data_IF_947800237175
#
_entry.id   IF_947800237175
#
_cell.length_a   1.000
_cell.length_b   1.000
_cell.length_c   1.000
_cell.angle_alpha   90.00
_cell.angle_beta   90.00
_cell.angle_gamma   90.00
#
_symmetry.space_group_name_H-M   'P 1'
#
loop_
_entity.id
_entity.type
_entity.pdbx_description
1 polymer ?
#
# COMPACT_ATOMS: atom_id res chain seq x y z
N UNK A 1 19.72 7.67 7.52
CA UNK A 1 19.11 6.22 7.92
C UNK A 1 19.85 5.49 8.65
N UNK A 2 19.85 4.33 9.82
CA UNK A 2 20.65 2.99 9.98
C UNK A 2 20.13 2.09 8.53
N UNK A 3 21.11 1.08 8.44
CA UNK A 3 21.10 0.08 7.63
C UNK A 3 19.95 -0.71 7.83
N UNK A 4 20.03 -1.99 6.63
CA UNK A 4 18.78 -2.90 6.52
C UNK A 4 18.63 -3.53 8.30
N UNK A 5 19.79 -3.96 9.20
CA UNK A 5 19.23 -4.17 10.40
C UNK A 5 18.59 -3.46 11.08
N UNK A 6 19.49 -1.93 10.74
CA UNK A 6 18.26 -0.69 12.11
C UNK A 6 17.35 -1.33 11.79
N UNK A 7 16.70 -1.08 10.42
CA UNK A 7 15.17 -0.83 9.71
C UNK A 7 14.25 -1.74 10.36
N UNK A 8 15.25 -3.06 10.69
CA UNK A 8 14.15 -4.30 10.74
C UNK A 8 14.23 -4.56 12.41
N UNK A 9 15.45 -3.73 13.12
CA UNK A 9 15.48 -4.22 14.94
C UNK A 9 14.14 -2.87 15.01
N UNK A 10 14.04 -1.30 14.37
CA UNK A 10 12.86 -0.28 14.73
C UNK A 10 12.01 -1.12 14.23
N UNK A 11 11.75 -2.03 13.36
CA UNK A 11 10.00 -2.38 12.94
C UNK A 11 9.97 -3.15 13.86
N UNK A 12 10.56 -3.92 14.74
CA UNK A 12 10.31 -5.59 15.36
C UNK A 12 9.92 -4.75 16.53
N UNK A 13 10.71 -3.62 17.12
CA UNK A 13 10.22 -2.11 18.70
C UNK A 13 8.65 -2.03 18.34
N UNK A 14 8.68 -1.21 17.23
CA UNK A 14 7.42 -0.79 16.74
C UNK A 14 6.52 -1.42 16.72
N UNK A 15 6.09 -2.63 16.39
CA UNK A 15 4.99 -4.07 15.92
C UNK A 15 5.05 -4.37 17.68
N UNK A 16 6.15 -4.41 18.53
CA UNK A 16 5.81 -5.17 19.52
C UNK A 16 4.75 -3.84 20.69
N UNK A 17 4.63 -2.56 20.01
CA UNK A 17 4.08 -1.70 20.69
C UNK A 17 2.88 -1.60 20.19
N UNK A 18 2.65 -1.87 19.27
CA UNK A 18 1.50 -1.67 17.87
C UNK A 18 0.15 -2.77 18.63
N UNK A 19 0.38 -4.30 18.86
CA UNK A 19 -0.04 -4.87 19.71
C UNK A 19 0.74 -6.10 19.90
N UNK A 20 0.01 -7.52 20.78
CA UNK A 20 0.60 -8.52 20.61
C UNK A 20 0.81 -9.24 19.91
N UNK A 21 -0.42 -9.27 18.81
CA UNK A 21 -0.18 -10.20 17.45
C UNK A 21 0.86 -9.44 16.56
N UNK A 22 0.97 -8.63 16.34
CA UNK A 22 1.75 -7.58 15.93
C UNK A 22 3.52 -8.06 15.82
N UNK A 23 3.30 -8.45 16.88
CA UNK A 23 4.78 -8.31 18.44
C UNK A 23 5.06 -10.00 18.04
N UNK A 24 4.31 -10.74 17.95
CA UNK A 24 4.57 -12.33 17.86
C UNK A 24 4.76 -12.26 16.39
N UNK A 25 4.19 -12.05 15.43
CA UNK A 25 4.43 -11.94 14.27
C UNK A 25 5.36 -11.14 13.14
N UNK A 26 6.13 -10.21 13.89
CA UNK A 26 7.51 -9.65 13.60
C UNK A 26 8.31 -10.58 13.76
N UNK A 27 8.03 -10.82 15.18
CA UNK A 27 9.46 -11.96 15.90
C UNK A 27 9.37 -13.35 14.75
N UNK A 28 8.32 -13.84 14.39
CA UNK A 28 8.04 -14.95 13.91
C UNK A 28 8.88 -14.39 12.39
N UNK A 29 8.80 -13.32 11.65
CA UNK A 29 9.38 -13.29 10.16
C UNK A 29 11.00 -13.37 10.14
N UNK A 30 11.84 -12.63 11.61
CA UNK A 30 12.83 -12.60 11.83
C UNK A 30 13.12 -13.66 12.15
N UNK A 31 12.95 -14.41 12.89
CA UNK A 31 13.57 -15.56 13.70
C UNK A 31 13.48 -17.12 12.41
N UNK A 32 12.46 -16.97 11.37
CA UNK A 32 12.51 -17.71 10.14
C UNK A 32 13.11 -16.96 9.03
N UNK A 33 13.47 -15.96 9.07
CA UNK A 33 14.36 -15.45 8.25
C UNK A 33 13.67 -14.82 6.85
N UNK A 34 12.60 -14.54 7.24
CA UNK A 34 11.14 -14.74 6.09
C UNK A 34 11.16 -13.09 4.94
N UNK A 35 12.30 -12.30 5.12
CA UNK A 35 12.38 -11.09 4.08
C UNK A 35 13.83 -10.70 3.86
N UNK A 36 13.80 -10.82 2.41
CA UNK A 36 15.02 -10.60 1.53
C UNK A 36 14.86 -9.18 1.08
N UNK A 37 15.31 -7.91 1.74
CA UNK A 37 15.48 -6.46 1.87
C UNK A 37 16.26 -5.73 1.00
N UNK A 38 17.57 -6.63 0.97
CA UNK A 38 18.65 -6.37 0.55
C UNK A 38 18.72 -6.07 -1.07
N UNK A 39 19.30 -4.95 -1.27
CA UNK A 39 19.47 -4.30 -3.19
C UNK A 39 20.69 -5.48 -3.36
N UNK A 40 20.64 -5.71 -4.52
CA UNK A 40 21.67 -6.87 -4.98
C UNK A 40 21.85 -6.36 -6.41
N UNK A 41 22.97 -6.78 -7.20
CA UNK A 41 23.31 -6.70 -8.89
C UNK A 41 21.82 -8.01 -9.38
N UNK A 42 21.27 -7.74 -10.40
CA UNK A 42 20.79 -8.68 -10.44
C UNK A 42 18.85 -9.34 -10.00
N UNK A 43 18.53 -8.72 -8.69
CA UNK A 43 17.21 -8.73 -8.07
C UNK A 43 16.92 -7.58 -9.08
N UNK A 44 15.17 -7.91 -8.80
CA UNK A 44 14.41 -7.37 -9.18
C UNK A 44 14.54 -5.86 -8.47
N UNK A 45 13.96 -4.62 -9.20
CA UNK A 45 13.66 -3.70 -8.66
C UNK A 45 12.19 -3.60 -7.65
N UNK A 46 11.79 -3.92 -6.95
CA UNK A 46 10.39 -4.22 -6.80
C UNK A 46 10.33 -4.45 -5.25
N UNK A 47 9.11 -4.29 -4.53
CA UNK A 47 8.44 -5.05 -3.62
C UNK A 47 7.36 -5.65 -3.81
N UNK A 48 7.31 -7.15 -2.71
CA UNK A 48 6.56 -7.66 -2.65
C UNK A 48 6.13 -8.75 -1.76
N UNK A 49 5.10 -8.88 -1.28
CA UNK A 49 4.93 -9.97 -0.27
C UNK A 49 4.17 -11.40 -1.12
N UNK A 50 4.63 -12.81 -0.81
CA UNK A 50 4.02 -13.65 -1.17
C UNK A 50 4.08 -14.78 0.04
N UNK A 51 2.71 -15.89 -0.31
CA UNK A 51 2.70 -16.45 1.00
C UNK A 51 3.11 -18.37 0.36
N UNK A 52 3.76 -18.53 1.61
CA UNK A 52 4.06 -20.02 1.40
C UNK A 52 2.98 -21.30 1.95
N UNK A 53 1.96 -21.45 1.92
CA UNK A 53 1.03 -21.82 2.23
C UNK A 53 1.28 -23.21 3.00
N UNK A 54 2.06 -24.08 2.94
CA UNK A 54 2.39 -25.59 3.18
C UNK A 54 3.34 -25.06 4.44
N UNK A 55 3.85 -23.93 4.67
CA UNK A 55 4.82 -23.46 5.87
C UNK A 55 3.96 -22.60 6.80
N UNK A 56 2.33 -22.13 5.88
CA UNK A 56 1.74 -21.02 6.96
C UNK A 56 2.40 -19.43 7.19
N UNK A 57 3.43 -19.48 6.16
CA UNK A 57 4.20 -18.28 6.54
C UNK A 57 4.17 -17.16 5.18
N UNK A 58 4.67 -16.07 5.80
CA UNK A 58 4.42 -14.94 4.19
C UNK A 58 6.43 -14.54 3.97
N UNK A 59 6.25 -14.29 3.15
CA UNK A 59 7.64 -14.36 2.76
C UNK A 59 7.52 -12.58 1.75
N UNK A 60 8.53 -11.89 2.45
CA UNK A 60 8.61 -10.25 2.38
C UNK A 60 9.77 -10.33 1.27
N UNK A 61 9.49 -9.65 -0.19
CA UNK A 61 10.64 -9.48 -1.10
C UNK A 61 11.05 -8.18 -1.38
N UNK A 62 11.73 -7.17 -1.01
CA UNK A 62 12.43 -5.50 -1.42
C UNK A 62 13.67 -5.37 -1.98
N UNK A 63 13.70 -4.22 -2.01
CA UNK A 63 14.91 -3.77 -2.60
C UNK A 63 15.27 -2.45 -2.03
N UNK A 64 15.74 -2.07 -0.78
CA UNK A 64 16.01 -1.10 0.02
C UNK A 64 17.14 -0.53 -0.43
N UNK A 65 16.70 1.04 -1.07
CA UNK A 65 17.97 1.77 -1.28
C UNK A 65 18.55 3.23 -0.28
N UNK A 66 18.42 2.75 0.83
CA UNK A 66 18.66 3.56 2.20
C UNK A 66 18.29 4.98 1.96
N UNK A 67 17.10 5.04 1.89
CA UNK A 67 16.37 6.38 1.46
C UNK A 67 15.13 6.32 2.59
N UNK A 68 14.25 7.38 3.37
CA UNK A 68 13.05 7.73 3.58
C UNK A 68 11.94 6.56 3.49
N UNK A 69 11.49 6.19 2.13
CA UNK A 69 10.69 5.39 1.47
C UNK A 69 10.96 3.78 2.34
N UNK A 70 12.27 3.41 2.38
CA UNK A 70 12.88 1.90 3.29
C UNK A 70 11.77 1.68 4.03
N UNK A 71 11.20 2.55 5.24
CA UNK A 71 9.73 2.61 5.62
C UNK A 71 8.80 2.22 5.35
N UNK A 72 8.40 2.98 4.97
CA UNK A 72 7.46 3.13 3.91
C UNK A 72 7.27 1.15 3.29
N UNK A 73 7.65 1.47 2.63
CA UNK A 73 8.39 -0.31 1.68
C UNK A 73 7.97 -1.43 2.50
N UNK A 74 8.77 -0.93 4.07
CA UNK A 74 9.40 -2.24 5.05
C UNK A 74 7.77 -2.35 6.07
N UNK A 75 7.01 -1.52 6.18
CA UNK A 75 5.72 -1.06 6.89
C UNK A 75 4.65 -1.46 5.90
N UNK A 76 4.52 -1.11 4.63
CA UNK A 76 3.66 -1.70 3.04
C UNK A 76 3.80 -3.43 3.80
N UNK A 77 4.56 -4.30 3.00
CA UNK A 77 4.99 -5.43 2.83
C UNK A 77 4.89 -5.96 3.85
N UNK A 78 5.06 -5.69 5.08
CA UNK A 78 4.93 -6.38 6.50
C UNK A 78 3.51 -6.15 6.94
N UNK A 79 2.62 -5.49 6.27
CA UNK A 79 1.09 -4.97 6.11
C UNK A 79 0.23 -6.14 5.37
N UNK A 80 1.13 -6.68 4.24
CA UNK A 80 0.23 -7.55 3.41
C UNK A 80 0.65 -9.20 4.30
N UNK A 81 2.24 -9.31 4.49
CA UNK A 81 2.96 -9.87 5.12
C UNK A 81 1.97 -10.58 6.36
N UNK A 82 1.63 -9.55 7.06
CA UNK A 82 0.43 -9.61 8.70
C UNK A 82 -0.91 -10.52 8.31
N UNK A 83 -1.60 -9.93 7.42
CA UNK A 83 -2.76 -10.01 6.77
C UNK A 83 -2.65 -11.50 6.52
N UNK A 84 -1.69 -12.05 5.80
CA UNK A 84 -1.70 -13.33 5.32
C UNK A 84 -0.93 -14.41 6.35
N UNK A 85 -0.25 -13.65 7.47
CA UNK A 85 0.26 -14.08 8.08
C UNK A 85 -1.63 -14.59 9.21
N UNK A 86 -1.96 -14.00 9.20
CA UNK A 86 -3.23 -14.00 9.86
C UNK A 86 -4.17 -15.13 9.53
N UNK A 87 -4.22 -14.79 8.00
CA UNK A 87 -5.45 -15.57 7.18
C UNK A 87 -4.90 -17.07 7.09
N UNK A 88 -3.60 -17.51 6.99
CA UNK A 88 -3.22 -18.88 6.79
C UNK A 88 -3.45 -19.65 8.05
N UNK A 89 -3.64 -18.97 9.17
CA UNK A 89 -4.07 -19.35 10.67
C UNK A 89 -5.29 -19.80 10.89
N UNK A 90 -5.72 -18.46 10.44
CA UNK A 90 -7.41 -18.57 10.45
C UNK A 90 -8.35 -19.37 9.45
N UNK A 91 -8.13 -18.94 8.09
CA UNK A 91 -8.80 -19.72 7.30
C UNK A 91 -8.32 -20.90 7.05
N UNK A 92 -9.78 -21.69 6.44
CA UNK A 92 -9.35 -23.75 6.63
C UNK A 92 -9.16 -23.94 4.96
N UNK A 93 -8.96 -22.37 4.26
CA UNK A 93 -8.67 -22.93 2.95
C UNK A 93 -7.94 -22.18 2.43
N UNK A 94 -7.23 -22.44 0.94
CA UNK A 94 -5.72 -21.98 1.05
C UNK A 94 -6.07 -20.64 -0.05
N UNK A 95 -7.54 -20.90 -0.86
CA UNK A 95 -7.88 -20.21 -1.50
C UNK A 95 -8.51 -18.68 -0.87
N UNK A 96 -8.60 -18.81 0.50
CA UNK A 96 -8.97 -17.62 1.63
C UNK A 96 -7.91 -16.80 1.89
N UNK A 97 -6.84 -17.11 1.67
CA UNK A 97 -5.43 -16.86 2.11
C UNK A 97 -5.40 -15.03 1.86
N UNK A 98 -5.87 -15.16 0.57
CA UNK A 98 -5.66 -13.88 -0.61
C UNK A 98 -6.87 -13.27 -0.29
N UNK A 99 -6.65 -11.84 0.31
CA UNK A 99 -8.10 -10.67 -0.07
C UNK A 99 -8.22 -10.03 -1.36
N UNK A 100 -9.04 -9.77 -1.58
CA UNK A 100 -9.27 -8.64 -2.65
C UNK A 100 -8.25 -7.81 -2.91
N UNK A 101 -7.90 -7.51 -4.07
CA UNK A 101 -6.39 -6.17 -4.04
C UNK A 101 -6.45 -4.77 -3.81
N UNK A 102 -8.07 -4.89 -3.54
CA UNK A 102 -8.59 -3.46 -2.47
C UNK A 102 -8.31 -3.38 -1.13
N UNK A 103 -8.83 -4.53 -0.62
CA UNK A 103 -8.56 -4.70 0.90
C UNK A 103 -6.91 -4.99 0.98
N UNK A 104 -6.38 -5.58 0.20
CA UNK A 104 -5.50 -5.71 0.71
C UNK A 104 -4.16 -4.62 0.56
N UNK A 105 -4.32 -3.69 -0.10
CA UNK A 105 -3.49 -2.18 0.03
C UNK A 105 -4.33 -1.95 0.84
N UNK A 106 -5.34 -1.67 1.25
CA UNK A 106 -5.88 -0.84 2.02
C UNK A 106 -5.40 -1.20 3.67
N UNK A 107 -5.16 -2.44 3.78
CA UNK A 107 -4.30 -3.20 5.29
C UNK A 107 -2.96 -2.45 4.96
N UNK A 108 -2.06 -3.02 4.02
CA UNK A 108 -0.98 -2.58 3.89
C UNK A 108 -0.79 -0.70 3.72
N UNK A 109 -1.79 -0.26 3.47
CA UNK A 109 -1.48 1.51 3.49
C UNK A 109 -1.61 1.79 4.38
N UNK A 110 -2.71 0.83 5.39
CA UNK A 110 -2.98 1.53 6.97
C UNK A 110 -2.03 0.92 7.92
N UNK A 111 -1.47 0.45 7.42
CA UNK A 111 -0.11 -0.24 8.31
C UNK A 111 0.91 0.72 8.60
N UNK A 112 1.18 1.49 7.06
CA UNK A 112 2.03 2.39 6.59
C UNK A 112 1.63 3.81 7.95
N UNK A 113 0.34 4.34 7.88
CA UNK A 113 -0.23 4.91 8.52
C UNK A 113 -0.27 4.86 10.30
N UNK A 114 -0.63 3.60 10.34
CA UNK A 114 0.04 3.14 12.19
C UNK A 114 1.47 3.16 12.34
N UNK A 115 2.48 3.34 11.59
CA UNK A 115 3.61 3.18 11.85
C UNK A 115 3.94 5.10 12.36
N UNK A 116 3.36 5.78 11.88
CA UNK A 116 3.92 7.19 12.00
C UNK A 116 4.20 7.66 13.52
N UNK A 117 3.47 7.48 14.35
CA UNK A 117 3.74 7.97 15.46
C UNK A 117 5.07 7.25 16.51
N UNK A 118 5.61 6.54 15.59
CA UNK A 118 6.84 5.61 15.48
C UNK A 118 7.94 6.11 14.94
N UNK A 119 7.83 6.81 13.90
CA UNK A 119 8.66 8.00 12.71
C UNK A 119 10.27 8.47 13.39
N UNK A 120 10.08 8.76 14.40
CA UNK A 120 11.11 9.38 15.47
C UNK A 120 12.15 8.15 15.84
N UNK A 121 11.74 6.70 16.19
CA UNK A 121 12.62 5.71 16.36
C UNK A 121 13.28 5.63 14.87
N UNK A 122 12.89 6.04 13.84
CA UNK A 122 13.64 5.34 12.70
C UNK A 122 14.72 6.78 12.06
N UNK A 123 13.90 7.68 12.23
CA UNK A 123 14.37 8.58 11.75
C UNK A 123 15.11 10.31 12.23
N UNK A 124 14.79 9.94 13.73
CA UNK A 124 15.05 10.86 15.10
C UNK A 124 14.39 12.59 14.37
N UNK A 125 15.20 13.57 14.40
CA UNK A 125 15.08 14.76 14.61
C UNK A 125 14.37 14.69 12.63
N UNK A 126 14.09 14.11 11.87
CA UNK A 126 14.00 13.83 10.42
C UNK A 126 12.52 13.26 10.77
N UNK A 127 11.75 12.89 11.46
CA UNK A 127 10.49 12.40 11.55
C UNK A 127 9.32 13.04 11.03
N UNK A 128 9.43 14.70 11.10
CA UNK A 128 8.60 15.73 10.66
C UNK A 128 8.99 15.72 8.95
N UNK A 129 9.78 15.80 8.29
CA UNK A 129 10.47 15.48 6.61
C UNK A 129 9.39 14.33 6.25
N UNK A 130 10.10 13.02 7.03
CA UNK A 130 9.56 11.87 6.58
C UNK A 130 7.50 11.79 6.68
N UNK A 131 7.05 12.46 7.73
CA UNK A 131 5.21 12.55 7.68
C UNK A 131 4.90 13.11 6.47
N UNK A 132 5.84 14.74 6.42
CA UNK A 132 5.75 15.76 5.19
C UNK A 132 5.41 14.61 3.95
N UNK A 133 6.85 14.17 3.20
CA UNK A 133 6.84 13.54 2.19
C UNK A 133 5.91 12.46 1.81
N UNK A 134 5.51 11.52 2.83
CA UNK A 134 3.91 10.80 2.83
C UNK A 134 3.22 11.47 2.44
N UNK A 135 2.97 11.79 3.52
CA UNK A 135 1.33 12.90 2.82
C UNK A 135 1.75 13.85 1.43
N UNK A 136 2.91 14.29 1.02
CA UNK A 136 2.58 14.98 0.31
C UNK A 136 2.67 14.08 -0.86
N UNK A 137 3.07 12.58 -0.76
CA UNK A 137 2.85 11.43 -1.75
C UNK A 137 1.78 11.46 -1.95
N UNK A 138 1.36 10.71 -0.70
CA UNK A 138 -0.78 10.63 -0.88
C UNK A 138 -1.36 11.39 -1.44
N UNK A 139 -1.49 12.56 -1.40
CA UNK A 139 -1.93 13.55 -1.89
C UNK A 139 -1.69 13.83 -3.15
N UNK A 140 -0.60 13.82 -3.86
CA UNK A 140 -0.50 13.47 -5.27
C UNK A 140 -0.53 12.88 -6.33
N UNK A 141 -0.78 11.25 -5.51
CA UNK A 141 -0.47 10.23 -5.78
C UNK A 141 -2.19 9.98 -6.53
N UNK A 142 -3.06 10.57 -5.49
CA UNK A 142 -4.66 10.08 -6.20
C UNK A 142 -5.04 10.80 -7.39
N UNK A 143 -4.33 11.80 -7.86
CA UNK A 143 -4.84 12.54 -9.42
C UNK A 143 -3.76 11.50 -10.25
N UNK A 144 -2.80 11.02 -9.83
CA UNK A 144 -2.06 10.41 -11.00
C UNK A 144 -2.68 9.28 -11.03
N UNK A 145 -2.93 8.55 -9.92
CA UNK A 145 -3.98 7.37 -10.09
C UNK A 145 -4.82 7.41 -11.00
N UNK A 146 -5.58 8.14 -10.59
CA UNK A 146 -6.97 9.15 -11.60
C UNK A 146 -6.40 8.74 -12.91
N UNK A 147 -5.39 9.71 -13.19
CA UNK A 147 -4.76 10.25 -14.49
C UNK A 147 -4.45 8.54 -15.46
N UNK A 148 -3.58 7.84 -14.67
CA UNK A 148 -3.07 6.40 -14.92
C UNK A 148 -4.89 5.35 -15.20
N UNK A 149 -6.20 5.37 -14.75
CA UNK A 149 -7.11 4.52 -14.81
C UNK A 149 -7.86 5.47 -16.20
N UNK A 150 -8.05 7.04 -16.45
CA UNK A 150 -8.77 7.16 -17.31
C UNK A 150 -7.88 7.00 -18.54
N UNK A 151 -6.68 7.35 -18.60
CA UNK A 151 -5.73 6.76 -19.68
C UNK A 151 -6.02 5.31 -20.46
N UNK A 152 -5.68 4.71 -19.63
CA UNK A 152 -6.25 2.60 -19.78
C UNK A 152 -7.73 3.10 -20.65
N UNK A 153 -9.05 3.67 -19.97
CA UNK A 153 -10.12 3.84 -20.84
C UNK A 153 -10.21 4.35 -22.50
N UNK A 154 -8.94 5.50 -22.51
CA UNK A 154 -9.36 6.37 -23.14
C UNK A 154 -8.38 4.85 -24.38
N UNK A 155 -7.27 4.66 -24.21
CA UNK A 155 -6.58 3.56 -25.10
C UNK A 155 -7.32 2.55 -25.35
N UNK A 156 -8.19 1.78 -24.71
CA UNK A 156 -9.13 0.25 -24.77
C UNK A 156 -10.47 0.66 -25.56
N UNK A 157 -10.69 1.89 -25.42
CA UNK A 157 -12.30 2.66 -26.02
C UNK A 157 -11.92 2.73 -27.72
N UNK A 158 -10.32 3.43 -27.55
CA UNK A 158 -9.47 3.64 -29.05
C UNK A 158 -8.44 3.06 -29.43
N UNK A 159 -8.69 1.84 -29.89
CA UNK A 159 -7.44 0.65 -30.01
C UNK A 159 -6.60 1.24 -31.66
N UNK A 160 -6.95 2.27 -31.88
CA UNK A 160 -6.74 3.10 -33.22
C UNK A 160 -6.19 3.88 -32.92
N UNK A 161 -5.56 4.55 -31.68
CA UNK A 161 -4.85 5.67 -31.81
C UNK A 161 -3.36 5.21 -31.75
N UNK A 162 -2.49 5.76 -32.68
CA UNK A 162 -1.22 5.55 -32.69
C UNK A 162 -0.38 5.93 -31.74
N UNK A 163 1.08 5.28 -31.23
CA UNK A 163 1.76 6.11 -30.03
C UNK A 163 2.03 7.17 -29.71
N UNK A 164 1.70 8.25 -31.16
CA UNK A 164 1.77 9.45 -30.79
C UNK A 164 0.72 10.30 -30.50
N UNK A 165 -0.82 9.39 -30.63
CA UNK A 165 -1.71 10.17 -30.16
C UNK A 165 -1.65 9.44 -28.45
N UNK A 166 -1.99 8.26 -28.56
CA UNK A 166 -1.93 7.73 -27.15
C UNK A 166 -1.14 9.24 -26.09
N UNK A 167 0.29 9.62 -26.53
CA UNK A 167 1.23 10.07 -25.67
C UNK A 167 0.43 11.70 -25.34
N UNK A 168 0.00 12.11 -26.57
CA UNK A 168 -0.85 13.22 -26.42
C UNK A 168 -1.98 13.15 -25.60
N UNK A 169 -2.54 11.81 -25.93
CA UNK A 169 -3.83 11.78 -24.37
C UNK A 169 -3.52 12.23 -22.96
N UNK A 170 -1.84 11.19 -22.83
CA UNK A 170 -1.55 11.57 -21.04
C UNK A 170 -1.05 12.54 -21.36
N UNK A 171 -0.65 13.54 -22.12
CA UNK A 171 -0.15 14.84 -22.23
C UNK A 171 -1.83 15.48 -21.53
N UNK A 172 -2.64 15.69 -21.84
CA UNK A 172 -4.21 16.14 -21.64
C UNK A 172 -4.36 15.72 -20.62
N UNK A 173 -4.38 14.46 -20.08
CA UNK A 173 -4.68 14.00 -18.62
C UNK A 173 -3.85 14.88 -17.86
N UNK A 174 -2.27 14.99 -17.62
CA UNK A 174 -1.62 15.62 -16.74
C UNK A 174 -2.05 16.83 -16.80
N UNK A 175 -2.21 17.71 -17.49
CA UNK A 175 -2.51 19.06 -17.32
C UNK A 175 -4.20 19.05 -17.08
N UNK A 176 -4.94 18.39 -16.74
CA UNK A 176 -6.11 18.30 -16.17
C UNK A 176 -6.07 17.99 -15.02
N UNK A 177 -5.08 16.83 -14.55
CA UNK A 177 -5.01 16.23 -12.84
C UNK A 177 -3.99 16.72 -12.22
N UNK A 178 -2.51 16.98 -12.88
CA UNK A 178 -1.79 17.44 -12.33
C UNK A 178 -0.72 18.86 -12.74
N UNK A 179 -1.72 19.61 -13.04
CA UNK A 179 -1.21 21.15 -13.71
C UNK A 179 -0.14 21.58 -13.45
N UNK A 180 0.55 20.98 -12.58
CA UNK A 180 1.59 21.62 -11.20
C UNK A 180 3.36 20.95 -11.47
N UNK A 181 2.54 20.07 -12.41
CA UNK A 181 4.09 18.77 -12.83
C UNK A 181 4.24 19.80 -13.83
N UNK A 182 5.89 20.00 -14.10
CA UNK A 182 6.52 20.19 -14.74
C UNK A 182 8.25 19.10 -14.96
N UNK A 183 8.67 19.37 -16.09
CA UNK A 183 9.93 18.60 -16.39
C UNK A 183 11.08 19.19 -17.04
N UNK A 184 10.73 20.53 -16.66
CA UNK A 184 12.37 21.55 -16.89
C UNK A 184 12.94 20.87 -18.14
N UNK A 185 11.94 21.58 -19.40
CA UNK A 185 12.45 21.02 -20.63
C UNK A 185 13.29 20.32 -21.19
N UNK A 186 12.53 18.70 -20.37
CA UNK A 186 12.72 17.28 -21.01
C UNK A 186 11.74 17.51 -22.28
N UNK A 187 11.80 17.08 -23.65
CA UNK A 187 10.75 17.41 -24.72
C UNK A 187 10.78 15.76 -24.79
N UNK A 188 10.34 15.00 -24.16
CA UNK A 188 9.85 13.52 -24.50
C UNK A 188 8.91 13.50 -23.28
N UNK A 189 9.43 14.23 -22.07
CA UNK A 189 7.97 14.13 -20.47
C UNK A 189 6.83 15.59 -21.35
N UNK A 190 7.68 16.16 -21.75
CA UNK A 190 6.94 17.67 -21.98
C UNK A 190 5.69 17.27 -22.78
N UNK A 191 5.74 16.09 -23.69
CA UNK A 191 5.16 15.70 -24.74
C UNK A 191 4.34 14.80 -24.29
N UNK A 192 3.94 14.55 -22.94
CA UNK A 192 3.28 13.31 -22.44
C UNK A 192 4.44 11.73 -22.22
N UNK A 193 5.58 11.74 -21.90
CA UNK A 193 5.79 10.72 -21.77
C UNK A 193 6.01 9.72 -20.75
N UNK A 194 5.67 10.19 -19.74
CA UNK A 194 5.57 10.07 -19.00
C UNK A 194 5.08 8.76 -18.22
N UNK A 195 3.74 8.16 -18.82
CA UNK A 195 3.00 6.66 -18.73
C UNK A 195 4.38 5.67 -19.35
N UNK A 196 4.88 5.74 -20.02
CA UNK A 196 5.94 4.92 -20.48
C UNK A 196 6.30 4.23 -19.27
N UNK A 197 7.21 4.75 -18.58
CA UNK A 197 8.02 3.96 -17.17
C UNK A 197 6.79 3.18 -16.41
N UNK A 198 5.37 3.31 -16.40
CA UNK A 198 4.39 2.75 -15.50
C UNK A 198 4.12 1.28 -16.23
N UNK A 199 4.87 0.36 -15.49
CA UNK A 199 4.68 -0.92 -15.71
C UNK A 199 3.50 -1.86 -15.81
N UNK A 200 2.95 -1.05 -14.80
CA UNK A 200 0.75 -1.53 -14.48
C UNK A 200 0.10 -1.54 -15.83
N UNK A 201 0.78 -0.88 -16.76
CA UNK A 201 -0.60 0.01 -17.51
C UNK A 201 -0.29 -0.85 -18.55
N UNK A 202 0.77 -1.94 -18.44
CA UNK A 202 1.37 -2.96 -19.64
C UNK A 202 0.82 -4.25 -19.07
N UNK A 203 0.88 -4.72 -17.60
CA UNK A 203 1.22 -5.53 -17.39
C UNK A 203 -0.07 -6.11 -16.37
N UNK A 204 -0.71 -5.30 -15.91
CA UNK A 204 -1.97 -5.30 -15.15
C UNK A 204 -3.12 -4.10 -14.70
N UNK A 205 -3.38 -4.11 -16.46
CA UNK A 205 -4.44 -3.55 -16.85
C UNK A 205 -5.55 -2.87 -16.31
N UNK A 206 -6.35 -1.61 -15.57
CA UNK A 206 -7.14 -1.28 -14.52
C UNK A 206 -6.97 -1.49 -13.02
N UNK A 207 -5.78 -2.53 -12.77
CA UNK A 207 -5.36 -2.61 -11.43
C UNK A 207 -5.13 -0.91 -10.64
N UNK A 208 -4.10 -0.05 -11.31
CA UNK A 208 -3.41 0.67 -11.08
C UNK A 208 -5.00 1.60 -9.85
N UNK A 209 -6.32 1.76 -10.63
CA UNK A 209 -7.05 2.56 -9.62
C UNK A 209 -7.13 2.22 -8.57
N UNK A 210 -7.22 0.71 -8.16
CA UNK A 210 -7.01 0.38 -6.56
C UNK A 210 -6.46 0.89 -5.04
N UNK A 211 -4.85 0.93 -6.08
CA UNK A 211 -4.08 1.90 -5.35
C UNK A 211 -4.83 4.07 -4.90
N UNK A 212 -5.43 3.88 -5.31
CA UNK A 212 -6.33 5.76 -5.34
C UNK A 212 -7.16 5.29 -4.72
N UNK A 213 -7.90 4.42 -4.38
CA UNK A 213 -9.46 4.38 -3.73
C UNK A 213 -8.71 3.67 -2.40
N UNK A 214 -7.38 3.02 -1.97
CA UNK A 214 -6.71 2.38 -0.94
C UNK A 214 -6.15 3.60 -0.32
N UNK A 215 -5.57 4.68 -0.85
CA UNK A 215 -5.07 5.78 -0.82
C UNK A 215 -5.79 6.28 0.34
N UNK A 216 -6.94 6.43 -0.58
CA UNK A 216 -8.64 7.40 0.80
C UNK A 216 -8.64 6.41 1.71
N UNK A 217 -8.75 4.84 1.75
CA UNK A 217 -9.21 4.14 2.95
C UNK A 217 -8.42 4.55 3.84
N UNK A 218 -6.77 4.35 3.85
CA UNK A 218 -5.61 4.46 4.58
C UNK A 218 -5.68 6.02 5.14
N UNK A 219 -6.33 7.03 4.70
CA UNK A 219 -6.46 7.66 5.18
C UNK A 219 -6.92 8.35 6.22
N UNK A 220 -8.12 7.64 6.19
CA UNK A 220 -9.71 7.34 7.27
C UNK A 220 -9.61 6.52 8.22
N UNK A 221 -8.49 5.70 8.09
CA UNK A 221 -7.69 4.79 8.78
C UNK A 221 -6.56 5.60 9.89
N UNK A 222 -6.14 5.95 9.31
CA UNK A 222 -4.91 7.12 9.81
C UNK A 222 -6.01 7.88 10.89
N UNK A 223 -7.34 9.16 10.43
CA UNK A 223 -8.26 9.62 11.08
C UNK A 223 -8.57 9.20 12.26
N UNK A 224 -9.11 7.77 11.78
CA UNK A 224 -10.18 6.83 13.13
C UNK A 224 -9.02 6.10 14.19
N UNK A 225 -7.71 6.04 13.75
CA UNK A 225 -6.38 5.83 15.13
C UNK A 225 -5.64 6.81 15.65
N UNK A 226 -6.10 7.68 15.17
CA UNK A 226 -6.02 9.02 15.48
C UNK A 226 -6.75 9.43 17.20
N UNK A 227 -8.16 8.69 16.62
CA UNK A 227 -9.44 9.26 17.64
C UNK A 227 -9.34 8.20 18.19
N UNK A 228 -9.34 6.70 18.07
CA UNK A 228 -9.61 6.20 18.92
C UNK A 228 -8.47 4.94 18.29
N UNK A 229 -6.89 4.66 19.20
CA UNK A 229 -6.01 3.32 18.32
C UNK A 229 -6.83 2.47 18.32
N UNK A 230 -7.26 1.75 19.72
CA UNK A 230 -7.54 0.46 19.86
C UNK A 230 -8.82 -0.30 18.82
N UNK A 231 -9.54 0.89 18.54
CA UNK A 231 -11.22 0.83 17.67
C UNK A 231 -10.36 0.58 16.64
N UNK A 232 -9.61 1.06 15.66
CA UNK A 232 -8.74 1.34 14.89
C UNK A 232 -7.92 -0.23 14.60
N UNK A 233 -7.24 0.06 15.27
CA UNK A 233 -6.07 -1.29 15.26
C UNK A 233 -7.53 -2.81 15.15
N UNK A 234 -8.22 -3.03 15.48
CA UNK A 234 -9.31 -3.69 16.45
C UNK A 234 -9.99 -4.15 14.50
N UNK A 235 -10.36 -3.04 14.15
CA UNK A 235 -10.99 -3.06 12.38
C UNK A 235 -10.23 -3.63 11.47
N UNK A 236 -8.48 -3.31 11.32
CA UNK A 236 -7.71 -3.52 10.27
C UNK A 236 -7.12 -5.36 10.70
N UNK A 237 -6.64 -5.66 12.04
CA UNK A 237 -6.39 -7.06 12.99
C UNK A 237 -7.46 -7.62 12.33
N UNK A 238 -8.37 -7.92 11.86
CA UNK A 238 -9.55 -8.70 12.02
C UNK A 238 -10.12 -8.71 10.62
N UNK A 239 -8.83 -9.31 9.69
CA UNK A 239 -9.06 -9.54 8.50
C UNK A 239 -10.11 -10.68 8.08
N UNK A 240 -10.57 -11.00 8.89
CA UNK A 240 -11.73 -11.89 8.65
C UNK A 240 -13.11 -11.24 8.34
N UNK A 241 -12.81 -10.03 9.39
CA UNK A 241 -14.36 -8.86 9.21
C UNK A 241 -13.94 -7.93 8.33
N UNK A 242 -12.99 -7.68 7.26
CA UNK A 242 -12.94 -7.57 6.03
C UNK A 242 -13.16 -8.44 4.74
N UNK A 243 -12.51 -9.93 5.47
CA UNK A 243 -13.36 -10.60 4.22
C UNK A 243 -14.86 -11.11 4.11
N UNK A 244 -15.69 -10.09 5.10
CA UNK A 244 -17.23 -10.36 5.11
C UNK A 244 -17.58 -8.69 4.88
N UNK A 245 -16.83 -7.97 4.52
CA UNK A 245 -17.58 -6.61 3.94
C UNK A 245 -17.32 -7.10 2.20
N UNK A 246 -18.56 -7.23 1.75
CA UNK A 246 -18.77 -6.87 0.40
C UNK A 246 -18.72 -5.05 0.28
N UNK A 247 -17.31 -5.05 0.15
CA UNK A 247 -17.08 -3.23 -0.43
C UNK A 247 -17.94 -3.50 -1.71
N UNK A 248 -18.96 -3.07 -2.05
CA UNK A 248 -19.89 -2.25 -2.64
C UNK A 248 -19.91 -1.48 -3.06
N UNK A 249 -18.57 -1.07 -3.37
CA UNK A 249 -18.25 0.59 -3.63
C UNK A 249 -19.87 1.39 -4.20
N UNK A 250 -20.71 1.64 -3.47
CA UNK A 250 -22.03 2.51 -3.91
C UNK A 250 -21.90 3.28 -2.63
N UNK A 251 -21.07 4.54 -3.27
CA UNK A 251 -21.05 5.53 -2.86
C UNK A 251 -21.45 6.23 -2.04
N UNK A 252 -21.49 5.15 -0.43
CA UNK A 252 -21.55 5.57 0.90
C UNK A 252 -20.39 5.29 2.08
N UNK A 253 -19.58 6.32 2.52
CA UNK A 253 -18.82 6.04 3.25
C UNK A 253 -19.38 5.60 4.43
N UNK A 254 -21.05 5.66 4.47
CA UNK A 254 -21.89 5.93 5.53
C UNK A 254 -22.46 4.09 6.12
N UNK A 255 -21.95 3.22 4.70
CA UNK A 255 -22.19 1.64 5.13
C UNK A 255 -21.35 1.16 6.13
N UNK A 256 -20.05 1.64 6.29
CA UNK A 256 -18.81 0.88 6.45
C UNK A 256 -19.49 1.45 8.13
N UNK A 257 -19.72 2.67 8.81
CA UNK A 257 -19.89 2.94 10.09
C UNK A 257 -21.37 2.03 10.72
N UNK A 258 -22.06 1.82 9.76
CA UNK A 258 -23.78 1.32 10.35
C UNK A 258 -23.52 0.05 10.51
N UNK A 259 -22.47 -1.00 10.15
CA UNK A 259 -22.08 -2.50 10.20
C UNK A 259 -21.35 -2.09 11.74
N UNK A 260 -20.44 -1.48 11.96
CA UNK A 260 -19.68 -1.30 12.99
C UNK A 260 -20.49 -1.12 14.51
N UNK A 261 -21.46 -0.50 14.14
CA UNK A 261 -22.34 -0.11 15.33
C UNK A 261 -23.41 -1.54 15.71
N UNK A 262 -23.34 -2.73 15.38
CA UNK A 262 -24.65 -3.57 15.67
C UNK A 262 -23.76 -4.50 16.82
N UNK A 263 -23.99 -4.42 17.90
CA UNK A 263 -23.68 -4.89 18.96
C UNK A 263 -23.89 -6.40 18.60
N UNK A 264 -23.03 -7.55 18.51
CA UNK A 264 -23.44 -8.77 18.51
C UNK A 264 -24.56 -9.31 18.75
N UNK A 265 -25.25 -9.63 17.50
CA UNK A 265 -26.11 -10.54 17.78
C UNK A 265 -25.98 -12.08 17.38
N UNK A 266 -25.93 -12.82 18.45
CA UNK A 266 -25.75 -14.23 18.10
C UNK A 266 -27.13 -14.78 17.72
N UNK A 267 -26.64 -15.91 16.52
CA UNK A 267 -27.63 -16.09 16.23
C UNK A 267 -27.37 -17.67 15.75
#
# INVERSE_FOLDING_TARGET
AGGDAFMVKTAQKMYHEISPETGEFIDFMIDHELMDLQNKPGKASTGYMTSLPSLKAPFVFSCFNHTIFDMQVLTHELGHAFAGYMAMRSQPISDYYSESTDIAEIHSMSMEQFAYPYAEWFFGDQADKFRFAHLQEALTFVPFGVAVDEFQHICYAHPELTPKERTYQWHLLEEKYMPWRKYENDVFMERGGYWYHKLHIYLYPFYYINYTLTTMGAMEFKKKYAEDKATAWQIVARVEDLLRVDVVVEGEVGLLERRLRRPGGVX
#
